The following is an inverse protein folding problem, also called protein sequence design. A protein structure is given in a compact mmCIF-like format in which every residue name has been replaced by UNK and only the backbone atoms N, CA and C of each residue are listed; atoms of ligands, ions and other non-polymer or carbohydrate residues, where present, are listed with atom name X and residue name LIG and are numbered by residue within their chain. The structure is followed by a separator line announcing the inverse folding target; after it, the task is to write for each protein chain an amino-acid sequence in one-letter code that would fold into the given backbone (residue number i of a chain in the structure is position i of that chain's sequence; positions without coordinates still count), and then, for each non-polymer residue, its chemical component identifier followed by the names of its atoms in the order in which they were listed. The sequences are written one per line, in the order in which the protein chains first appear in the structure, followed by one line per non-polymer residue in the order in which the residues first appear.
data_IF_093619037319
#
_entry.id   IF_093619037319
#
_cell.length_a   1.000
_cell.length_b   1.000
_cell.length_c   1.000
_cell.angle_alpha   90.00
_cell.angle_beta   90.00
_cell.angle_gamma   90.00
#
_symmetry.space_group_name_H-M   'P 1'
#
loop_
_entity.id
_entity.type
_entity.pdbx_description
1 polymer ?
#
# COMPACT_ATOMS: atom_id res chain seq x y z
N UNK A 1 -28.08 14.74 -8.27
CA UNK A 1 -28.06 14.02 -6.91
C UNK A 1 -26.53 13.78 -6.83
N UNK A 2 -25.79 14.75 -6.14
CA UNK A 2 -24.87 14.46 -5.40
C UNK A 2 -24.79 14.11 -4.10
N UNK A 3 -24.48 13.09 -3.79
CA UNK A 3 -24.40 12.30 -2.65
C UNK A 3 -22.64 13.20 -2.54
N UNK A 4 -23.23 14.49 -0.99
CA UNK A 4 -22.18 14.79 -0.12
C UNK A 4 -21.60 13.74 0.21
N UNK A 5 -20.68 13.09 0.38
CA UNK A 5 -20.72 11.76 1.53
C UNK A 5 -19.83 12.39 2.50
N UNK A 6 -19.99 12.87 3.57
CA UNK A 6 -19.67 12.88 4.40
C UNK A 6 -19.87 11.85 5.53
N UNK A 7 -18.58 11.12 5.63
CA UNK A 7 -18.68 10.15 6.34
C UNK A 7 -18.06 10.33 7.45
N UNK A 8 -19.26 10.66 8.55
CA UNK A 8 -19.63 11.46 9.84
C UNK A 8 -18.50 11.05 11.03
N UNK A 9 -17.93 10.02 10.74
CA UNK A 9 -16.51 9.71 11.50
C UNK A 9 -14.90 9.66 10.82
N UNK A 10 -14.86 10.63 9.54
CA UNK A 10 -13.53 11.02 9.61
C UNK A 10 -13.86 12.08 10.12
N UNK A 11 -12.45 13.05 11.03
CA UNK A 11 -12.74 14.02 11.17
C UNK A 11 -12.25 14.98 10.64
N UNK A 12 -12.84 16.15 10.74
CA UNK A 12 -12.65 17.19 9.49
C UNK A 12 -11.48 18.07 10.54
N UNK A 13 -10.79 18.46 9.39
CA UNK A 13 -9.68 19.30 9.66
C UNK A 13 -9.69 20.47 9.91
N UNK A 14 -9.66 21.76 10.16
CA UNK A 14 -9.59 23.60 9.77
C UNK A 14 -8.63 23.47 9.23
N UNK A 15 -8.24 24.28 7.79
CA UNK A 15 -7.49 24.44 6.97
C UNK A 15 -6.43 25.64 7.43
N UNK A 16 -6.77 26.63 8.68
CA UNK A 16 -5.95 27.47 9.34
C UNK A 16 -5.51 27.23 10.58
N UNK A 17 -5.74 25.63 10.88
CA UNK A 17 -5.46 24.94 12.19
C UNK A 17 -3.65 24.93 12.00
N UNK A 18 -3.00 25.81 13.00
CA UNK A 18 -1.86 25.92 13.72
C UNK A 18 -0.95 24.01 13.72
N UNK A 19 -2.01 23.44 14.06
CA UNK A 19 -1.96 21.79 14.22
C UNK A 19 -2.74 20.54 13.10
N UNK A 20 -2.50 21.51 11.65
CA UNK A 20 -3.13 21.12 10.58
C UNK A 20 -2.63 19.35 10.29
N UNK A 21 -1.47 19.00 10.89
CA UNK A 21 -0.65 17.76 10.39
C UNK A 21 -1.40 16.73 11.55
N UNK A 22 -1.65 17.11 12.77
CA UNK A 22 -1.83 16.22 13.92
C UNK A 22 -3.49 15.76 13.86
N UNK A 23 -4.24 16.97 13.38
CA UNK A 23 -5.46 16.67 12.93
C UNK A 23 -5.79 15.54 12.37
N UNK A 24 -5.00 16.13 10.50
CA UNK A 24 -5.07 14.88 9.74
C UNK A 24 -4.49 13.60 10.32
N UNK A 25 -3.15 13.42 11.25
CA UNK A 25 -3.04 12.43 11.83
C UNK A 25 -3.67 11.36 12.33
N UNK A 26 -4.77 12.24 13.16
CA UNK A 26 -6.02 11.60 13.79
C UNK A 26 -7.19 11.18 12.45
N UNK A 27 -7.02 11.95 12.01
CA UNK A 27 -7.96 11.43 11.02
C UNK A 27 -7.25 10.28 10.24
N UNK A 28 -6.92 10.21 10.11
CA UNK A 28 -5.85 8.89 9.23
C UNK A 28 -6.13 7.70 9.97
N UNK A 29 -5.54 8.04 11.40
CA UNK A 29 -5.84 6.86 12.23
C UNK A 29 -6.93 6.61 12.69
N UNK A 30 -8.04 7.42 12.65
CA UNK A 30 -9.36 6.70 12.85
C UNK A 30 -9.90 6.18 11.59
N UNK A 31 -9.64 6.39 10.21
CA UNK A 31 -10.15 6.15 8.79
C UNK A 31 -9.32 4.65 8.81
N UNK A 32 -8.21 4.41 9.06
CA UNK A 32 -7.55 2.79 9.34
C UNK A 32 -8.77 1.68 9.48
N UNK A 33 -9.39 2.81 10.68
CA UNK A 33 -10.40 1.41 11.54
C UNK A 33 -11.38 0.98 10.65
N UNK A 34 -11.88 1.44 9.53
CA UNK A 34 -12.72 1.77 8.90
C UNK A 34 -12.21 0.58 7.46
N UNK A 35 -11.34 0.80 7.00
CA UNK A 35 -10.89 0.39 5.74
C UNK A 35 -10.67 -0.71 5.76
N UNK A 36 -10.35 -2.02 6.43
CA UNK A 36 -10.53 -2.95 6.74
C UNK A 36 -12.01 -3.56 5.49
N UNK A 37 -12.97 -3.00 6.14
CA UNK A 37 -14.16 -3.19 6.30
C UNK A 37 -15.40 -2.72 4.96
N UNK A 38 -13.87 -1.68 3.93
CA UNK A 38 -15.02 -0.98 3.25
C UNK A 38 -15.64 0.05 4.28
N UNK A 39 -16.06 1.39 2.96
CA UNK A 39 -16.26 2.17 3.54
C UNK A 39 -17.50 2.65 2.64
N UNK A 40 -18.79 2.38 2.51
CA UNK A 40 -19.75 2.53 1.86
C UNK A 40 -20.16 3.88 1.40
N UNK A 41 -20.42 4.85 2.55
CA UNK A 41 -20.47 6.03 1.99
C UNK A 41 -19.72 6.64 0.95
N UNK A 42 -17.82 6.20 1.20
CA UNK A 42 -17.10 6.88 0.07
C UNK A 42 -17.06 5.77 -1.04
N UNK A 43 -17.90 4.87 -1.68
CA UNK A 43 -17.47 3.96 -2.10
C UNK A 43 -16.22 3.00 -1.80
N UNK A 44 -15.82 2.88 -1.21
CA UNK A 44 -14.63 2.02 -0.39
C UNK A 44 -15.00 0.78 -0.57
N UNK A 45 -14.58 -0.31 -1.28
CA UNK A 45 -14.70 -1.74 -0.92
C UNK A 45 -13.96 -1.65 -0.01
N UNK A 46 -13.92 -3.35 0.91
CA UNK A 46 -13.49 -3.86 2.22
C UNK A 46 -11.51 -3.71 1.34
N UNK A 47 -10.75 -3.56 2.39
CA UNK A 47 -8.97 -2.95 1.60
C UNK A 47 -8.73 -3.98 2.69
N UNK A 48 -9.01 -5.27 3.46
CA UNK A 48 -8.14 -6.16 3.87
C UNK A 48 -8.76 -7.41 3.68
N UNK A 49 -8.12 -8.07 2.64
CA UNK A 49 -7.29 -8.28 2.35
C UNK A 49 -7.49 -7.10 1.13
N UNK A 50 -6.29 -6.33 0.46
CA UNK A 50 -5.94 -5.61 -0.47
C UNK A 50 -5.92 -6.00 -1.91
N UNK A 51 -6.48 -6.07 -2.73
CA UNK A 51 -6.64 -7.11 -3.77
C UNK A 51 -5.93 -6.13 -4.97
N UNK A 52 -4.73 -6.42 -5.51
CA UNK A 52 -4.09 -6.27 -7.04
C UNK A 52 -3.97 -7.14 -7.92
N UNK A 53 -4.52 -6.60 -8.83
CA UNK A 53 -4.62 -7.68 -10.42
C UNK A 53 -3.52 -8.18 -10.50
N UNK A 54 -2.20 -7.70 -10.68
CA UNK A 54 -1.10 -7.81 -11.48
C UNK A 54 -0.13 -7.23 -11.17
N UNK A 55 1.22 -7.62 -11.01
CA UNK A 55 2.17 -6.72 -10.71
C UNK A 55 3.75 -7.72 -11.31
N UNK A 56 4.61 -6.73 -11.84
CA UNK A 56 5.76 -7.13 -12.23
C UNK A 56 7.20 -6.91 -11.68
N UNK A 57 7.74 -7.68 -11.40
CA UNK A 57 9.22 -7.56 -10.58
C UNK A 57 10.21 -7.81 -11.42
N UNK A 58 11.41 -7.50 -11.41
CA UNK A 58 12.69 -7.70 -12.29
C UNK A 58 13.80 -7.24 -11.31
N UNK A 59 14.33 -8.25 -11.14
CA UNK A 59 15.37 -7.76 -10.05
C UNK A 59 16.69 -9.06 -10.42
N UNK A 60 17.81 -8.49 -10.10
CA UNK A 60 19.38 -9.16 -10.47
C UNK A 60 19.17 -10.62 -11.85
N UNK A 61 18.87 -10.70 -12.53
CA UNK A 61 18.35 -11.31 -13.57
C UNK A 61 17.31 -12.41 -13.33
N UNK A 62 16.28 -11.75 -12.73
CA UNK A 62 15.03 -13.01 -12.23
C UNK A 62 14.08 -12.27 -12.81
N UNK A 63 12.69 -12.60 -13.12
CA UNK A 63 11.59 -11.77 -13.49
C UNK A 63 10.29 -12.69 -12.76
N UNK A 64 9.77 -12.00 -11.52
CA UNK A 64 8.58 -12.50 -10.84
C UNK A 64 7.11 -11.68 -11.78
N UNK A 65 6.50 -12.37 -12.30
CA UNK A 65 4.91 -12.05 -12.25
C UNK A 65 4.06 -12.49 -10.85
N UNK A 66 3.70 -11.54 -10.56
CA UNK A 66 2.37 -11.72 -9.42
C UNK A 66 1.19 -11.74 -9.78
N UNK A 67 0.21 -12.33 -9.53
CA UNK A 67 -1.21 -12.43 -10.22
C UNK A 67 -2.36 -12.80 -9.24
N UNK A 68 -3.56 -11.84 -8.95
CA UNK A 68 -4.41 -12.11 -7.55
C UNK A 68 -3.58 -12.21 -6.36
N UNK A 69 -2.81 -11.11 -6.29
CA UNK A 69 -2.39 -10.67 -5.42
C UNK A 69 -3.36 -10.11 -3.84
N UNK A 70 -3.23 -10.74 -2.82
CA UNK A 70 -4.01 -10.55 -1.53
C UNK A 70 -3.14 -10.04 -0.58
N UNK A 71 -3.19 -8.72 -0.43
CA UNK A 71 -2.47 -8.35 0.37
C UNK A 71 -3.07 -8.06 2.31
N UNK A 72 -2.63 -8.64 2.78
CA UNK A 72 -3.39 -8.64 4.24
C UNK A 72 -2.47 -7.68 5.10
N UNK A 73 -3.39 -7.20 6.35
CA UNK A 73 -3.30 -5.90 7.05
C UNK A 73 -2.35 -5.02 6.74
N UNK A 74 -2.25 -4.86 5.17
CA UNK A 74 -1.68 -3.46 4.53
C UNK A 74 -2.28 -2.01 5.51
N UNK A 75 -3.37 -2.05 5.62
CA UNK A 75 -3.70 -0.66 6.47
C UNK A 75 -3.56 -0.62 7.60
N UNK A 76 -2.60 -1.94 8.48
CA UNK A 76 -2.48 -1.63 10.15
C UNK A 76 -1.11 -0.60 10.04
N UNK A 77 -1.22 0.48 9.33
CA UNK A 77 0.24 1.30 9.88
C UNK A 77 0.47 2.01 10.97
N UNK A 78 1.35 2.58 10.99
CA UNK A 78 1.95 3.55 12.37
C UNK A 78 2.57 5.10 11.41
N UNK A 79 2.04 6.26 11.78
CA UNK A 79 1.86 7.28 11.89
C UNK A 79 3.46 8.18 12.06
N UNK A 80 4.24 7.55 11.53
CA UNK A 80 6.04 7.91 12.11
C UNK A 80 6.03 9.68 12.10
N UNK A 81 5.59 10.10 10.75
CA UNK A 81 5.76 11.33 10.43
C UNK A 81 4.47 12.14 9.59
N UNK A 82 4.13 13.73 9.34
CA UNK A 82 3.18 13.81 8.44
C UNK A 82 3.28 15.47 8.80
N UNK A 83 3.57 15.75 7.32
CA UNK A 83 3.62 16.96 7.31
C UNK A 83 2.61 17.68 6.21
N UNK A 84 1.38 18.24 6.55
CA UNK A 84 0.63 19.20 5.50
C UNK A 84 0.83 20.51 5.35
N UNK A 85 1.47 20.89 3.89
CA UNK A 85 1.76 22.37 3.68
C UNK A 85 0.56 22.78 2.33
N UNK A 86 -0.43 23.18 2.92
CA UNK A 86 -1.43 23.74 1.89
C UNK A 86 -0.83 24.49 1.09
N UNK A 87 0.06 25.83 1.75
CA UNK A 87 0.44 27.00 0.79
C UNK A 87 1.35 26.16 -0.51
N UNK A 88 2.32 25.22 0.20
CA UNK A 88 3.21 24.49 -0.72
C UNK A 88 2.45 23.14 -1.51
N UNK A 89 1.37 23.26 -1.66
CA UNK A 89 0.31 22.10 -1.64
C UNK A 89 1.39 20.89 -1.53
N UNK A 90 1.48 20.39 -0.42
CA UNK A 90 2.65 19.22 -0.46
C UNK A 90 1.88 18.34 0.62
N UNK A 91 2.08 17.06 0.24
CA UNK A 91 1.67 16.08 1.70
C UNK A 91 3.11 15.30 1.94
N UNK A 92 3.76 15.71 3.29
CA UNK A 92 4.48 14.23 3.43
C UNK A 92 4.32 13.06 4.38
N UNK A 93 4.40 12.32 4.04
CA UNK A 93 4.14 10.96 4.97
C UNK A 93 5.14 9.69 5.22
N UNK A 94 5.36 9.51 6.81
CA UNK A 94 6.27 8.54 6.75
C UNK A 94 5.52 7.43 7.57
N UNK A 95 5.74 6.51 7.61
CA UNK A 95 4.66 5.08 8.10
C UNK A 95 5.45 4.07 8.36
N UNK A 96 5.23 3.30 9.23
CA UNK A 96 5.83 2.16 9.44
C UNK A 96 4.70 1.23 9.67
N UNK A 97 4.89 -0.04 9.04
CA UNK A 97 4.00 -1.00 8.57
C UNK A 97 4.41 -2.56 9.22
N UNK A 98 3.90 -2.60 10.75
CA UNK A 98 4.32 -3.59 11.52
C UNK A 98 4.63 -5.06 11.01
N UNK A 99 4.03 -5.44 10.26
CA UNK A 99 2.98 -7.15 9.41
C UNK A 99 2.49 -6.33 8.19
N UNK A 100 2.71 -7.28 7.11
CA UNK A 100 2.02 -7.57 5.96
C UNK A 100 2.53 -8.88 5.83
N UNK A 101 1.07 -9.73 4.91
CA UNK A 101 1.09 -10.92 4.91
C UNK A 101 0.70 -10.75 2.98
N UNK A 102 1.50 -11.56 1.77
CA UNK A 102 0.77 -11.33 0.60
C UNK A 102 0.73 -12.51 0.60
N UNK A 103 -0.49 -12.77 -0.29
CA UNK A 103 -0.44 -14.52 -0.89
C UNK A 103 -0.82 -13.66 -2.75
N UNK A 104 -0.40 -14.88 -3.22
CA UNK A 104 -0.40 -14.45 -4.93
C UNK A 104 -0.19 -15.89 -5.55
N UNK A 105 -0.32 -16.07 -6.64
CA UNK A 105 -0.49 -16.79 -7.93
C UNK A 105 1.25 -16.28 -8.49
N UNK A 106 2.24 -16.71 -8.37
CA UNK A 106 3.14 -16.23 -9.36
C UNK A 106 3.95 -16.88 -10.37
N UNK A 107 4.60 -16.24 -11.23
CA UNK A 107 5.63 -17.06 -11.82
C UNK A 107 6.91 -16.40 -12.22
N UNK A 108 7.68 -17.09 -11.61
CA UNK A 108 9.36 -16.73 -11.23
C UNK A 108 10.33 -17.41 -12.89
N UNK A 109 10.82 -16.36 -13.47
CA UNK A 109 11.64 -17.26 -14.29
C UNK A 109 13.08 -16.52 -14.08
N UNK A 110 13.85 -17.13 -14.15
CA UNK A 110 15.40 -16.64 -13.93
C UNK A 110 16.60 -17.13 -13.77
N UNK A 111 17.93 -16.81 -13.33
CA UNK A 111 19.01 -17.42 -13.13
C UNK A 111 18.91 -17.07 -11.56
N UNK A 112 19.36 -18.05 -10.70
CA UNK A 112 19.73 -17.57 -9.26
C UNK A 112 20.97 -18.71 -9.08
N UNK A 113 22.19 -18.30 -8.67
CA UNK A 113 23.23 -18.63 -8.85
C UNK A 113 23.84 -20.00 -9.86
N UNK A 114 23.62 -21.07 -10.00
CA UNK A 114 23.86 -21.84 -10.99
C UNK A 114 22.60 -22.61 -11.68
N UNK A 115 21.24 -22.06 -10.67
CA UNK A 115 20.11 -22.95 -11.48
C UNK A 115 19.27 -22.10 -11.84
N UNK A 116 18.85 -22.09 -12.76
CA UNK A 116 17.31 -21.94 -13.98
C UNK A 116 16.33 -21.75 -12.96
N UNK A 117 15.42 -20.87 -12.53
CA UNK A 117 13.96 -20.82 -12.13
C UNK A 117 12.92 -20.87 -13.15
N UNK A 118 11.82 -21.45 -13.19
CA UNK A 118 11.05 -21.41 -14.16
C UNK A 118 9.72 -22.31 -13.07
N UNK A 119 9.27 -21.54 -11.98
CA UNK A 119 8.88 -21.91 -11.47
C UNK A 119 6.88 -21.21 -11.39
N UNK A 120 5.77 -21.40 -11.04
CA UNK A 120 4.56 -21.24 -11.37
C UNK A 120 4.08 -22.15 -10.17
N UNK A 121 3.34 -21.03 -9.43
CA UNK A 121 2.28 -21.87 -8.38
C UNK A 121 1.62 -20.52 -7.38
N UNK A 122 1.63 -21.41 -5.84
CA UNK A 122 1.18 -20.47 -5.25
C UNK A 122 2.34 -19.98 -4.24
N UNK A 123 2.35 -18.67 -3.72
CA UNK A 123 3.20 -17.82 -3.18
C UNK A 123 2.64 -17.19 -2.14
N UNK A 124 3.51 -17.38 -1.24
CA UNK A 124 3.24 -16.63 0.33
C UNK A 124 4.22 -16.04 0.80
N UNK A 125 4.16 -15.16 1.65
CA UNK A 125 5.59 -14.19 2.04
C UNK A 125 5.12 -13.33 3.15
N UNK A 126 5.27 -13.14 4.22
CA UNK A 126 5.34 -12.57 5.41
C UNK A 126 6.53 -11.08 5.77
N UNK A 127 6.03 -9.71 5.57
CA UNK A 127 7.22 -8.72 5.96
C UNK A 127 6.89 -8.09 7.34
N UNK A 128 7.75 -7.61 8.21
CA UNK A 128 8.03 -7.32 9.37
C UNK A 128 8.74 -5.82 9.00
N UNK A 129 8.07 -4.96 9.81
CA UNK A 129 8.69 -3.93 9.92
C UNK A 129 9.02 -2.96 8.63
N UNK A 130 7.98 -2.70 7.49
CA UNK A 130 8.04 -2.38 6.30
C UNK A 130 8.33 -0.80 6.81
N UNK A 131 8.75 0.16 5.84
CA UNK A 131 8.38 1.56 6.19
C UNK A 131 8.69 2.12 4.98
N UNK A 132 7.80 2.91 4.65
CA UNK A 132 7.75 4.15 3.56
C UNK A 132 7.27 5.26 3.64
N UNK A 133 8.27 5.94 2.52
CA UNK A 133 8.14 7.52 2.69
C UNK A 133 7.29 8.03 1.36
N UNK A 134 6.54 8.67 1.33
CA UNK A 134 5.70 9.38 0.00
C UNK A 134 5.69 11.25 0.31
N UNK A 135 5.89 11.71 -0.84
CA UNK A 135 5.78 12.95 -1.01
C UNK A 135 4.91 13.36 -1.82
N UNK A 136 3.54 13.72 -1.63
CA UNK A 136 2.49 13.92 -2.33
C UNK A 136 2.38 15.52 -2.79
N UNK A 137 2.29 15.79 -4.06
CA UNK A 137 2.09 17.22 -4.40
C UNK A 137 1.01 17.15 -5.24
N UNK A 138 -0.04 18.57 -4.81
CA UNK A 138 -1.11 18.18 -5.64
C UNK A 138 -1.53 19.98 -5.96
N UNK A 139 -2.43 20.48 -6.90
CA UNK A 139 -2.89 21.08 -7.47
C UNK A 139 -4.34 22.09 -6.80
N UNK A 140 -4.72 22.90 -6.80
CA UNK A 140 -5.86 23.28 -6.23
C UNK A 140 -6.72 23.67 -8.06
N UNK A 141 -7.91 22.84 -7.54
CA UNK A 141 -8.96 23.00 -8.39
C UNK A 141 -10.58 23.67 -8.32
N UNK A 142 -11.07 23.90 -8.58
CA UNK A 142 -12.33 24.27 -8.38
C UNK A 142 -13.38 23.32 -8.75
N UNK A 143 -14.80 23.14 -7.61
CA UNK A 143 -15.44 21.84 -8.26
C UNK A 143 -16.60 22.71 -7.81
N UNK A 144 -17.59 22.97 -8.29
CA UNK A 144 -19.10 23.58 -7.63
C UNK A 144 -18.74 24.11 -7.05
N UNK A 145 -17.96 25.08 -6.97
CA UNK A 145 -17.86 26.36 -5.80
C UNK A 145 -16.78 26.12 -4.85
N UNK A 146 -16.45 25.00 -4.64
CA UNK A 146 -15.89 24.51 -3.40
C UNK A 146 -14.42 24.09 -4.32
N UNK A 147 -13.19 24.35 -3.22
CA UNK A 147 -11.95 24.64 -3.90
C UNK A 147 -11.20 23.15 -3.15
N UNK A 148 -10.80 21.77 -3.73
CA UNK A 148 -10.33 20.78 -4.12
C UNK A 148 -8.92 21.13 -3.84
N UNK A 149 -8.12 20.03 -2.90
CA UNK A 149 -6.62 19.84 -3.53
C UNK A 149 -6.54 18.33 -4.45
N UNK A 150 -6.32 18.49 -5.64
CA UNK A 150 -6.64 17.77 -6.36
C UNK A 150 -4.73 16.86 -6.31
N UNK A 151 -4.21 15.77 -6.44
CA UNK A 151 -2.58 14.89 -5.92
C UNK A 151 -2.70 14.89 -7.21
N UNK A 152 -1.75 15.30 -7.92
CA UNK A 152 -1.21 15.06 -9.25
C UNK A 152 -0.08 14.39 -9.55
N UNK A 153 0.88 14.13 -8.18
CA UNK A 153 2.00 13.49 -8.22
C UNK A 153 2.47 13.12 -7.14
N UNK A 154 2.75 11.38 -7.23
CA UNK A 154 2.98 11.15 -5.26
C UNK A 154 4.68 10.33 -6.13
N UNK A 155 5.73 10.88 -4.93
CA UNK A 155 6.75 9.96 -4.96
C UNK A 155 6.39 9.58 -3.85
N UNK A 156 7.45 7.65 -3.93
CA UNK A 156 7.04 6.89 -2.75
C UNK A 156 8.40 5.69 -2.83
N UNK A 157 8.68 6.23 -1.58
CA UNK A 157 10.02 5.03 -1.43
C UNK A 157 9.40 3.94 -0.65
N UNK A 158 9.51 2.55 -0.71
CA UNK A 158 10.10 1.55 0.44
C UNK A 158 11.19 0.69 1.08
N UNK A 159 11.08 0.74 1.92
CA UNK A 159 12.32 0.26 2.48
C UNK A 159 11.45 -1.32 3.11
N UNK A 160 11.22 -2.68 2.81
CA UNK A 160 10.57 -3.27 2.81
C UNK A 160 11.01 -4.55 4.06
N UNK A 161 11.94 -3.84 5.30
CA UNK A 161 12.02 -4.37 6.61
C UNK A 161 12.32 -5.53 6.50
N UNK A 162 11.98 -6.60 7.08
CA UNK A 162 12.17 -8.11 7.23
C UNK A 162 11.67 -8.72 6.35
N UNK A 163 11.92 -9.79 5.80
CA UNK A 163 11.35 -11.22 5.28
C UNK A 163 11.56 -12.18 6.22
N UNK A 164 10.36 -12.39 6.98
CA UNK A 164 10.25 -13.86 8.25
C UNK A 164 10.09 -14.96 7.34
N UNK A 165 9.76 -15.17 6.47
CA UNK A 165 9.50 -16.18 5.75
C UNK A 165 8.81 -16.04 4.24
N UNK A 166 9.20 -16.62 3.44
CA UNK A 166 8.65 -16.76 2.06
C UNK A 166 8.26 -18.87 1.65
N UNK A 167 7.22 -18.64 1.17
CA UNK A 167 6.64 -20.11 0.48
C UNK A 167 6.33 -19.86 -1.05
N UNK A 168 7.28 -20.87 -1.61
CA UNK A 168 6.94 -20.45 -3.30
C UNK A 168 6.73 -21.96 -3.52
N UNK A 169 5.47 -22.83 -4.03
CA UNK A 169 4.90 -23.47 -4.61
C UNK A 169 5.88 -24.16 -5.68
N UNK A 170 6.30 -25.21 -5.99
CA UNK A 170 6.89 -25.79 -7.25
C UNK A 170 8.33 -24.94 -8.10
N UNK A 171 8.70 -24.28 -6.90
CA UNK A 171 9.96 -23.54 -7.44
C UNK A 171 11.06 -24.03 -8.37
N UNK A 172 11.14 -25.36 -8.53
CA UNK A 172 12.21 -26.14 -9.12
C UNK A 172 11.59 -26.94 -9.42
N UNK A 173 10.77 -26.89 -10.92
CA UNK A 173 9.84 -28.08 -11.15
C UNK A 173 11.02 -29.17 -11.29
N UNK A 174 10.57 -30.21 -11.35
CA UNK A 174 10.44 -31.43 -11.28
C UNK A 174 12.29 -31.94 -10.57
N UNK A 175 12.33 -30.82 -9.68
CA UNK A 175 13.37 -31.45 -8.96
C UNK A 175 12.86 -31.18 -7.18
N UNK A 176 12.62 -32.74 -7.01
CA UNK A 176 11.84 -32.96 -5.39
C UNK A 176 12.88 -32.32 -4.18
N UNK A 177 14.39 -32.55 -5.03
CA UNK A 177 15.56 -32.55 -3.55
C UNK A 177 15.49 -30.85 -3.61
N UNK A 178 15.07 -30.15 -4.07
CA UNK A 178 15.16 -28.74 -3.87
C UNK A 178 14.01 -27.88 -3.62
N UNK A 179 12.41 -28.72 -3.94
CA UNK A 179 11.31 -28.06 -4.06
C UNK A 179 10.40 -28.62 -2.14
N UNK A 180 10.82 -29.43 -1.68
CA UNK A 180 11.14 -29.52 0.25
C UNK A 180 11.77 -28.47 1.03
#
# INVERSE_FOLDING_TARGET
DVFVLTASFIERCQRNDPNLSDCIKKAMLNLRKYLPKGIRELRLVPMDPYEVVKSTVEASGMKAELTNMKLYNAFNFEVDYLNVDLDANTIKVNLTQPYMELKSHYKLVGNFLQFNLNGEGEGRSNFTNIKSSSIMKGTKIEKKGEEYLQLTDIDFTINTGSLEYFYFEDLFPNNPELTE
#
